data_IF_256309023238
#
_entry.id   IF_256309023238
#
_cell.length_a   1.000
_cell.length_b   1.000
_cell.length_c   1.000
_cell.angle_alpha   90.00
_cell.angle_beta   90.00
_cell.angle_gamma   90.00
#
_symmetry.space_group_name_H-M   'P 1'
#
loop_
_entity.id
_entity.type
_entity.pdbx_description
1 polymer ?
#
# COMPACT_ATOMS: atom_id res chain seq x y z
N UNK A 1 7.52 17.80 4.43
CA UNK A 1 6.94 18.76 5.17
C UNK A 1 7.53 20.22 5.38
N UNK A 2 8.99 20.54 5.33
CA UNK A 2 9.05 21.53 5.97
C UNK A 2 9.24 22.55 4.95
N UNK A 3 9.10 21.57 3.52
CA UNK A 3 8.93 22.80 2.39
C UNK A 3 7.48 23.01 1.77
N UNK A 4 6.43 22.57 2.90
CA UNK A 4 5.08 22.77 2.43
C UNK A 4 4.32 21.49 2.24
N UNK A 5 5.27 20.49 1.58
CA UNK A 5 5.00 19.01 0.84
C UNK A 5 3.80 18.45 2.15
N UNK A 6 3.16 17.71 1.56
CA UNK A 6 2.47 16.68 2.73
C UNK A 6 2.81 14.71 2.49
N UNK A 7 2.55 14.17 3.23
CA UNK A 7 2.72 12.62 2.89
C UNK A 7 1.68 11.78 3.91
N UNK A 8 1.51 10.53 3.04
CA UNK A 8 1.18 9.71 3.76
C UNK A 8 1.80 8.36 4.20
N UNK A 9 1.13 8.08 5.78
CA UNK A 9 1.75 6.62 6.17
C UNK A 9 0.89 5.79 6.49
N UNK A 10 1.49 4.74 5.93
CA UNK A 10 0.36 3.55 5.58
C UNK A 10 0.42 2.37 6.50
N UNK A 11 -0.75 2.23 7.69
CA UNK A 11 -0.46 0.31 7.66
C UNK A 11 -1.14 -0.68 7.22
N UNK A 12 -0.62 -1.68 6.75
CA UNK A 12 -1.66 -2.61 6.53
C UNK A 12 -2.85 -3.36 7.67
N UNK A 13 -4.40 -3.78 6.82
CA UNK A 13 -4.97 -4.16 7.65
C UNK A 13 -5.22 -5.15 7.15
N UNK A 14 -5.16 -6.16 8.14
CA UNK A 14 -5.46 -7.63 7.99
C UNK A 14 -6.39 -8.10 9.05
N UNK A 15 -7.10 -8.82 8.40
CA UNK A 15 -8.73 -9.35 9.18
C UNK A 15 -7.50 -10.15 10.41
N UNK A 16 -6.87 -11.17 10.32
CA UNK A 16 -6.49 -11.58 11.93
C UNK A 16 -5.61 -11.02 12.65
N UNK A 17 -5.48 -9.91 12.13
CA UNK A 17 -4.78 -8.89 13.13
C UNK A 17 -4.57 -7.37 13.17
N UNK A 18 -6.10 -7.04 12.93
CA UNK A 18 -6.61 -5.87 12.86
C UNK A 18 -6.48 -4.70 13.87
N UNK A 19 -6.36 -5.83 15.44
CA UNK A 19 -6.12 -5.05 16.58
C UNK A 19 -4.68 -4.37 16.73
N UNK A 20 -4.13 -5.27 16.15
CA UNK A 20 -2.64 -5.06 16.08
C UNK A 20 -2.35 -4.22 15.50
N UNK A 21 -2.49 -4.19 14.19
CA UNK A 21 -2.41 -3.07 12.83
C UNK A 21 -2.84 -1.85 13.29
N UNK A 22 -4.03 -1.39 13.57
CA UNK A 22 -4.87 -0.16 14.52
C UNK A 22 -4.12 0.49 15.37
N UNK A 23 -3.59 -0.64 16.61
CA UNK A 23 -2.90 0.13 17.62
C UNK A 23 -1.48 0.69 16.75
N UNK A 24 -0.83 -0.04 16.01
CA UNK A 24 0.64 0.17 15.52
C UNK A 24 0.07 1.66 14.62
N UNK A 25 -0.79 1.55 13.95
CA UNK A 25 -1.05 3.60 13.64
C UNK A 25 -1.24 4.01 14.52
N UNK A 26 -2.10 4.04 15.19
CA UNK A 26 -2.31 4.59 16.92
C UNK A 26 -1.30 4.99 17.54
N UNK A 27 -0.39 4.34 17.57
CA UNK A 27 0.91 4.52 18.00
C UNK A 27 1.97 5.26 17.16
N UNK A 28 1.85 5.04 16.04
CA UNK A 28 2.91 5.65 14.77
C UNK A 28 2.31 7.07 15.35
N UNK A 29 0.79 7.61 15.07
CA UNK A 29 0.61 8.73 15.11
C UNK A 29 0.71 9.00 16.87
N UNK A 30 0.93 9.02 17.25
CA UNK A 30 1.20 9.41 18.99
C UNK A 30 2.91 9.67 18.46
N UNK A 31 3.16 8.79 18.28
CA UNK A 31 5.21 8.83 18.28
C UNK A 31 5.58 10.28 17.16
N UNK A 32 4.94 9.72 15.85
CA UNK A 32 5.18 10.86 14.98
C UNK A 32 4.61 12.37 15.36
N UNK A 33 3.57 12.48 16.14
CA UNK A 33 3.09 13.82 16.16
C UNK A 33 3.76 14.32 17.38
N UNK A 34 4.29 13.37 18.38
CA UNK A 34 5.47 13.69 19.91
C UNK A 34 6.43 14.10 19.68
N UNK A 35 7.49 13.16 18.65
CA UNK A 35 8.73 13.20 18.20
C UNK A 35 8.83 14.02 17.09
N UNK A 36 9.03 13.50 16.12
CA UNK A 36 9.94 13.92 15.37
C UNK A 36 9.54 15.35 14.44
N UNK A 37 7.80 14.97 14.24
CA UNK A 37 7.19 15.64 13.81
C UNK A 37 6.04 16.49 14.50
N UNK A 38 6.49 16.68 15.81
CA UNK A 38 5.72 17.99 16.67
C UNK A 38 5.85 19.35 16.09
N UNK A 39 6.25 19.71 15.64
CA UNK A 39 6.22 21.01 14.49
C UNK A 39 5.29 20.93 13.73
N UNK A 40 4.21 19.73 13.43
CA UNK A 40 3.83 19.39 11.85
C UNK A 40 2.17 18.92 12.70
N UNK A 41 1.25 19.73 12.49
CA UNK A 41 -0.19 18.44 12.48
C UNK A 41 0.04 17.37 12.13
N UNK A 42 0.17 16.34 12.56
CA UNK A 42 -0.39 14.65 11.89
C UNK A 42 -1.74 14.45 12.62
N UNK A 43 -2.19 13.60 11.49
CA UNK A 43 -3.55 13.15 11.42
C UNK A 43 -3.47 11.96 11.59
N UNK A 44 -4.59 11.06 12.11
CA UNK A 44 -4.90 9.77 12.04
C UNK A 44 -6.18 9.21 11.19
N UNK A 45 -6.24 8.14 10.23
CA UNK A 45 -7.40 7.88 9.93
C UNK A 45 -7.73 6.14 9.76
N UNK A 46 -8.57 5.56 10.57
CA UNK A 46 -8.73 4.33 10.17
C UNK A 46 -10.22 3.67 10.06
N UNK A 47 -10.69 2.74 9.67
CA UNK A 47 -12.03 1.90 9.55
C UNK A 47 -12.71 2.46 10.53
N UNK A 48 -12.46 2.19 12.28
CA UNK A 48 -13.44 2.33 13.48
C UNK A 48 -13.32 3.85 13.62
N UNK A 49 -13.55 4.63 12.61
CA UNK A 49 -13.43 6.05 12.99
C UNK A 49 -15.07 6.35 12.50
N UNK A 50 -15.55 7.21 12.96
CA UNK A 50 -16.97 7.79 12.74
C UNK A 50 -17.03 8.20 11.26
N UNK A 51 -17.77 7.64 10.02
CA UNK A 51 -17.50 9.01 8.86
C UNK A 51 -17.40 10.34 8.78
N UNK A 52 -18.71 11.03 9.82
CA UNK A 52 -17.94 12.15 10.17
C UNK A 52 -16.34 13.21 10.59
N UNK A 53 -15.99 12.42 11.10
CA UNK A 53 -14.58 12.71 11.81
C UNK A 53 -13.98 11.97 10.70
N UNK A 54 -13.50 11.27 9.91
CA UNK A 54 -12.84 10.54 8.94
C UNK A 54 -13.09 11.57 7.54
N UNK A 55 -14.09 12.34 7.34
CA UNK A 55 -14.46 13.57 6.36
C UNK A 55 -13.78 14.74 7.35
N UNK A 56 -13.98 14.90 8.41
CA UNK A 56 -13.08 16.22 8.89
C UNK A 56 -11.71 16.06 8.80
N UNK A 57 -10.77 15.07 9.05
CA UNK A 57 -9.36 14.87 8.74
C UNK A 57 -9.03 14.81 7.79
N UNK A 58 -10.10 14.25 6.74
CA UNK A 58 -9.89 13.86 5.07
C UNK A 58 -9.36 15.51 4.56
N UNK A 59 -10.40 16.23 5.05
CA UNK A 59 -10.92 18.04 4.34
C UNK A 59 -9.53 19.09 4.92
N UNK A 60 -9.29 18.15 6.26
CA UNK A 60 -8.51 19.43 6.72
C UNK A 60 -6.57 18.91 6.04
N UNK A 61 -6.33 17.57 5.80
CA UNK A 61 -5.46 16.87 4.98
C UNK A 61 -5.92 17.74 3.45
N UNK A 62 -6.42 17.54 3.46
CA UNK A 62 -6.74 18.10 1.92
C UNK A 62 -6.52 19.99 1.86
N UNK A 63 -6.79 20.42 2.94
CA UNK A 63 -6.55 22.06 2.83
C UNK A 63 -4.55 22.36 3.19
N UNK A 64 -4.01 21.23 3.72
CA UNK A 64 -2.72 21.53 4.32
C UNK A 64 -2.51 21.71 5.57
N UNK A 65 -3.44 21.51 6.61
CA UNK A 65 -3.43 21.65 7.84
C UNK A 65 -3.08 21.08 8.53
N UNK A 66 -2.99 19.90 7.95
CA UNK A 66 -2.67 17.97 8.54
C UNK A 66 -1.46 17.76 7.81
N UNK A 67 -0.24 17.88 7.69
CA UNK A 67 0.73 17.63 7.32
C UNK A 67 1.39 16.19 6.62
N UNK A 68 1.08 15.36 7.97
CA UNK A 68 1.27 13.93 7.83
C UNK A 68 -0.22 13.39 8.45
N UNK A 69 -0.66 12.12 6.81
CA UNK A 69 -1.82 11.35 7.59
C UNK A 69 -1.71 9.78 7.64
N UNK A 70 -1.50 9.93 8.54
CA UNK A 70 -1.33 8.08 9.50
C UNK A 70 -2.62 7.55 9.13
N UNK A 71 -2.26 6.54 9.03
CA UNK A 71 -3.82 5.41 8.05
C UNK A 71 -3.74 3.98 7.73
N UNK A 72 -4.86 3.14 8.35
CA UNK A 72 -4.45 1.69 7.53
C UNK A 72 -5.47 1.59 6.78
N UNK A 73 -5.21 0.41 5.64
CA UNK A 73 -5.48 0.31 4.49
C UNK A 73 -7.06 0.37 3.92
N UNK A 74 -7.47 0.83 2.85
CA UNK A 74 -7.38 1.09 1.25
C UNK A 74 -8.47 1.46 0.71
N UNK A 75 -9.38 1.84 1.17
CA UNK A 75 -10.68 2.07 0.60
C UNK A 75 -11.24 3.43 0.78
N UNK A 76 -10.09 4.19 2.22
CA UNK A 76 -11.30 5.79 1.97
C UNK A 76 -9.67 6.94 1.68
N UNK A 77 -8.98 6.29 1.05
CA UNK A 77 -8.16 7.66 0.54
C UNK A 77 -8.16 7.69 -0.67
N UNK A 78 -9.64 7.57 -1.19
CA UNK A 78 -10.01 8.55 -2.38
C UNK A 78 -10.10 10.13 -2.66
N UNK A 79 -9.21 10.61 -1.98
CA UNK A 79 -9.23 11.91 -2.44
C UNK A 79 -7.40 12.24 -2.53
N UNK A 80 -7.22 12.81 -4.22
CA UNK A 80 -6.44 13.29 -4.47
C UNK A 80 -6.18 14.60 -4.14
N UNK A 81 -4.73 14.37 -3.41
CA UNK A 81 -4.39 15.16 -2.85
C UNK A 81 -2.53 15.71 -3.93
N UNK A 82 -2.91 16.86 -4.42
CA UNK A 82 -1.50 17.55 -5.37
C UNK A 82 -0.15 17.54 -4.71
N UNK A 83 -0.59 17.89 -3.32
CA UNK A 83 0.73 18.60 -2.42
C UNK A 83 1.20 17.40 -1.24
N UNK A 84 0.58 16.22 -1.93
CA UNK A 84 0.96 15.08 -1.01
C UNK A 84 2.38 14.53 -2.08
N UNK A 85 3.61 14.43 -1.73
CA UNK A 85 4.52 14.01 -2.33
C UNK A 85 5.49 12.90 -1.49
N UNK A 86 5.30 11.95 -0.44
CA UNK A 86 5.39 11.11 0.05
C UNK A 86 4.66 10.26 0.41
N UNK A 87 5.09 8.99 0.16
CA UNK A 87 4.27 7.68 0.54
C UNK A 87 5.05 6.87 1.22
N UNK A 88 4.56 6.18 2.58
CA UNK A 88 5.42 5.43 3.29
C UNK A 88 4.37 4.66 3.65
N UNK A 89 4.74 3.29 3.65
CA UNK A 89 3.94 2.12 3.37
C UNK A 89 4.79 1.18 4.40
N UNK A 90 4.11 0.67 5.59
CA UNK A 90 4.52 0.39 6.73
C UNK A 90 4.30 -1.56 6.40
N UNK A 91 4.99 -2.20 6.77
CA UNK A 91 5.20 -3.85 6.65
C UNK A 91 4.63 -3.86 5.35
N UNK A 92 5.14 -3.28 4.39
CA UNK A 92 4.61 -2.99 2.50
C UNK A 92 4.31 -4.60 1.99
N UNK A 93 5.12 -6.13 2.46
CA UNK A 93 5.27 -6.99 2.59
C UNK A 93 3.48 -7.79 2.65
N UNK A 94 2.95 -7.14 3.58
CA UNK A 94 1.91 -7.43 3.91
C UNK A 94 0.74 -7.33 3.17
N UNK A 95 0.88 -6.33 1.64
CA UNK A 95 -0.01 -6.38 0.69
C UNK A 95 0.44 -6.84 -0.93
N UNK A 96 -0.75 -7.05 -1.17
CA UNK A 96 -0.69 -7.34 -2.81
C UNK A 96 0.10 -6.66 -3.76
N UNK A 97 0.48 -7.01 -4.73
CA UNK A 97 1.58 -5.96 -5.37
C UNK A 97 0.63 -4.74 -6.12
N UNK A 98 -1.04 -5.64 -6.46
CA UNK A 98 -1.78 -4.47 -6.99
C UNK A 98 -2.43 -3.55 -6.22
N UNK A 99 -2.33 -3.45 -4.96
CA UNK A 99 -2.65 -2.68 -3.62
C UNK A 99 -1.75 -1.64 -3.54
N UNK A 100 -0.55 -2.02 -3.26
CA UNK A 100 0.81 -1.41 -3.38
C UNK A 100 0.98 -0.34 -4.70
N UNK A 101 0.48 -0.45 -6.06
CA UNK A 101 0.69 0.03 -7.25
C UNK A 101 -0.27 1.06 -6.97
N UNK A 102 -1.66 1.03 -6.40
CA UNK A 102 -2.67 1.52 -6.19
C UNK A 102 -2.08 3.04 -4.78
N UNK A 103 -1.58 2.39 -4.41
CA UNK A 103 -0.91 3.38 -3.24
C UNK A 103 -0.04 4.52 -3.87
N UNK A 104 0.51 3.95 -4.18
CA UNK A 104 1.97 4.65 -4.84
C UNK A 104 1.51 5.99 -5.94
N UNK A 105 0.09 5.47 -6.69
CA UNK A 105 -0.88 6.52 -7.26
C UNK A 105 -1.27 6.97 -6.65
N UNK A 106 -1.78 7.48 -5.50
CA UNK A 106 -1.88 8.49 -4.94
C UNK A 106 -0.64 9.54 -4.59
N UNK A 107 0.59 9.61 -4.70
CA UNK A 107 1.78 10.77 -4.83
C UNK A 107 2.04 11.34 -5.99
N UNK A 108 2.46 11.84 -6.26
CA UNK A 108 3.21 12.13 -7.36
C UNK A 108 2.27 12.33 -8.83
N UNK A 109 0.86 13.01 -8.10
CA UNK A 109 0.15 14.03 -9.35
C UNK A 109 0.13 15.63 -9.31
N UNK A 110 1.58 16.25 -8.58
CA UNK A 110 1.63 17.48 -8.56
C UNK A 110 2.93 17.44 -9.94
N UNK A 111 3.37 18.78 -9.54
CA UNK A 111 4.84 18.98 -10.69
C UNK A 111 6.16 18.73 -9.86
N UNK A 112 6.14 18.29 -8.40
CA UNK A 112 6.83 18.35 -7.43
C UNK A 112 7.56 16.44 -7.54
N UNK A 113 8.65 16.35 -7.47
CA UNK A 113 9.23 15.02 -7.49
C UNK A 113 8.73 14.07 -6.07
N UNK A 114 8.31 12.60 -6.48
CA UNK A 114 7.39 12.36 -5.23
C UNK A 114 8.18 11.14 -5.05
N UNK A 115 8.07 10.55 -4.03
CA UNK A 115 9.31 9.31 -3.41
C UNK A 115 7.47 8.26 -2.57
N UNK A 116 7.92 7.23 -2.80
CA UNK A 116 6.73 6.16 -2.08
C UNK A 116 8.10 5.23 -1.89
N UNK A 117 8.25 4.88 -0.31
CA UNK A 117 8.93 4.36 0.94
C UNK A 117 7.75 2.79 1.20
N UNK A 118 8.95 1.86 0.47
CA UNK A 118 8.56 0.42 1.22
C UNK A 118 8.93 0.55 2.21
N UNK A 119 8.32 0.39 3.70
CA UNK A 119 9.37 -0.30 4.88
C UNK A 119 8.74 -2.11 4.68
N UNK A 120 9.65 -2.89 4.89
CA UNK A 120 9.46 -4.45 5.48
C UNK A 120 9.92 -4.75 6.77
N UNK A 121 8.80 -5.48 7.29
CA UNK A 121 8.53 -6.25 8.49
C UNK A 121 10.12 -7.09 8.61
N UNK A 122 10.30 -7.28 9.92
CA UNK A 122 11.34 -7.96 10.29
C UNK A 122 11.23 -9.45 9.74
N UNK A 123 10.29 -10.28 9.44
CA UNK A 123 9.71 -10.88 8.44
C UNK A 123 9.64 -11.16 6.86
N UNK A 124 10.51 -11.04 6.24
CA UNK A 124 10.38 -11.05 4.71
C UNK A 124 10.55 -12.39 3.96
N UNK A 125 9.22 -12.86 3.23
CA UNK A 125 9.36 -14.60 2.39
C UNK A 125 10.10 -14.00 1.18
N UNK A 126 10.70 -14.92 0.79
CA UNK A 126 11.07 -14.95 -0.98
C UNK A 126 9.83 -13.54 -1.83
N UNK A 127 8.93 -14.28 -1.74
CA UNK A 127 7.77 -13.68 -2.53
C UNK A 127 7.28 -12.00 -2.04
N UNK A 128 7.65 -12.06 -1.01
CA UNK A 128 7.14 -10.55 -0.36
C UNK A 128 8.74 -9.80 -0.85
N UNK A 129 9.88 -10.19 -0.93
CA UNK A 129 10.78 -9.48 -1.64
C UNK A 129 10.44 -9.13 -2.78
N UNK A 130 10.46 -10.44 -3.30
CA UNK A 130 10.13 -9.83 -4.67
C UNK A 130 9.12 -9.13 -5.36
N UNK A 131 8.21 -9.02 -4.36
CA UNK A 131 7.10 -8.05 -4.98
C UNK A 131 7.39 -6.75 -4.34
N UNK A 132 8.26 -6.50 -3.29
CA UNK A 132 8.96 -5.00 -2.94
C UNK A 132 10.11 -4.68 -4.00
N UNK A 133 10.71 -5.88 -4.62
CA UNK A 133 11.72 -4.97 -5.74
C UNK A 133 10.85 -4.94 -6.84
N UNK A 134 9.49 -5.86 -7.36
CA UNK A 134 9.02 -5.27 -8.66
C UNK A 134 8.76 -3.64 -7.95
N UNK A 135 8.40 -3.46 -7.24
CA UNK A 135 7.57 -2.18 -7.12
C UNK A 135 8.47 -1.26 -7.61
N UNK A 136 9.61 -1.38 -6.48
CA UNK A 136 10.55 -0.48 -6.68
C UNK A 136 11.55 -0.12 -8.17
N UNK A 137 11.56 -1.23 -8.88
CA UNK A 137 12.32 -1.39 -10.28
C UNK A 137 11.29 -0.39 -11.39
N UNK A 138 10.43 -0.87 -11.37
CA UNK A 138 8.99 -0.86 -12.22
C UNK A 138 8.06 0.34 -11.94
N UNK A 139 7.52 1.56 -13.29
CA UNK A 139 6.64 1.88 -13.07
C UNK A 139 5.39 1.90 -14.05
N UNK A 140 5.75 0.68 -14.83
CA UNK A 140 4.56 0.06 -15.92
C UNK A 140 3.82 -0.61 -15.06
N UNK A 141 2.52 -0.20 -15.38
CA UNK A 141 1.41 -1.30 -14.75
C UNK A 141 1.24 -2.20 -15.18
N UNK A 142 1.81 -2.97 -16.97
CA UNK A 142 1.64 -4.27 -17.38
C UNK A 142 2.60 -5.36 -16.85
N UNK A 143 3.72 -4.42 -16.52
CA UNK A 143 4.53 -5.59 -15.91
C UNK A 143 4.10 -5.81 -14.07
N UNK A 144 3.97 -4.50 -13.94
CA UNK A 144 3.05 -5.27 -12.30
C UNK A 144 2.41 -6.31 -12.18
N UNK A 145 1.12 -6.07 -13.22
CA UNK A 145 0.32 -7.14 -13.60
C UNK A 145 0.39 -8.28 -14.16
N UNK A 146 1.49 -8.46 -15.01
CA UNK A 146 1.97 -9.54 -15.08
C UNK A 146 2.88 -10.83 -13.79
N UNK A 147 3.87 -9.82 -13.54
CA UNK A 147 3.93 -10.37 -11.91
C UNK A 147 3.15 -10.28 -11.08
N UNK A 148 2.34 -9.49 -10.55
CA UNK A 148 1.49 -10.49 -9.84
C UNK A 148 0.51 -11.56 -10.27
N UNK A 149 -0.17 -11.97 -11.48
CA UNK A 149 -0.49 -12.98 -11.93
C UNK A 149 0.56 -13.91 -11.71
N UNK A 150 1.86 -14.19 -12.03
CA UNK A 150 2.73 -15.05 -11.98
C UNK A 150 2.53 -15.41 -10.48
N UNK A 151 2.84 -14.94 -9.59
CA UNK A 151 3.25 -14.96 -8.24
C UNK A 151 1.46 -15.58 -7.62
N UNK A 152 0.29 -14.81 -7.72
CA UNK A 152 -0.71 -15.55 -7.34
C UNK A 152 -0.24 -17.16 -7.88
N UNK A 153 -0.35 -16.96 -9.49
CA UNK A 153 -0.18 -18.06 -10.33
C UNK A 153 0.79 -19.46 -9.72
N UNK A 154 1.78 -19.04 -9.05
CA UNK A 154 2.57 -20.13 -8.14
C UNK A 154 2.46 -20.10 -6.65
N UNK A 155 1.11 -19.42 -6.17
CA UNK A 155 0.86 -19.63 -4.56
C UNK A 155 -0.45 -21.08 -4.75
N UNK A 156 -1.52 -20.95 -6.13
CA UNK A 156 -2.55 -21.41 -5.85
C UNK A 156 -2.48 -23.12 -6.74
N UNK A 157 -1.66 -23.06 -7.47
CA UNK A 157 -1.75 -24.53 -8.00
C UNK A 157 -1.45 -25.56 -7.41
N UNK A 158 -1.30 -25.71 -6.07
CA UNK A 158 -0.45 -26.77 -5.58
C UNK A 158 -1.64 -27.13 -4.26
N UNK A 159 -2.66 -26.11 -4.07
CA UNK A 159 -3.39 -26.55 -2.86
C UNK A 159 -4.06 -27.81 -3.18
N UNK A 160 -4.70 -28.42 -4.15
CA UNK A 160 -5.51 -29.59 -3.80
C UNK A 160 -4.58 -30.80 -4.64
N UNK A 161 -4.03 -31.76 -3.87
CA UNK A 161 -4.08 -32.91 -4.58
C UNK A 161 -5.21 -33.26 -4.14
N UNK A 162 -6.22 -33.73 -5.27
CA UNK A 162 -6.98 -34.27 -5.42
C UNK A 162 -6.90 -35.84 -6.71
N UNK A 163 -6.41 -36.60 -5.64
CA UNK A 163 -6.18 -37.97 -6.45
C UNK A 163 -7.56 -38.10 -7.49
N UNK A 164 -6.89 -37.70 -8.97
CA UNK A 164 -7.18 -38.90 -10.00
C UNK A 164 -8.03 -38.32 -11.50
N UNK A 165 -7.68 -37.04 -11.62
CA UNK A 165 -8.12 -36.32 -13.08
C UNK A 165 -7.05 -36.17 -13.72
N UNK A 166 -7.45 -36.08 -15.26
CA UNK A 166 -6.41 -36.51 -16.16
C UNK A 166 -5.77 -34.45 -16.15
N UNK A 167 -4.13 -34.56 -16.17
CA UNK A 167 -3.94 -32.56 -16.56
C UNK A 167 -4.97 -32.27 -18.34
N UNK A 168 -5.61 -31.74 -17.90
CA UNK A 168 -5.90 -30.84 -19.14
C UNK A 168 -4.57 -29.30 -19.14
N UNK A 169 -4.20 -29.88 -20.00
CA UNK A 169 -3.19 -28.57 -20.46
C UNK A 169 -4.05 -27.15 -20.87
N UNK A 170 -4.35 -26.07 -19.72
CA UNK A 170 -4.88 -24.82 -19.94
C UNK A 170 -4.01 -24.47 -20.86
N UNK A 171 -4.60 -23.80 -21.99
CA UNK A 171 -3.23 -22.72 -21.98
C UNK A 171 -3.02 -21.48 -21.22
N UNK A 172 -1.58 -21.48 -21.58
CA UNK A 172 -0.99 -20.35 -20.46
C UNK A 172 -0.88 -19.38 -21.33
N UNK A 173 -2.22 -17.99 -21.24
CA UNK A 173 -1.71 -16.75 -22.24
C UNK A 173 -0.33 -16.27 -22.07
N UNK A 174 0.42 -16.58 -20.84
CA UNK A 174 1.68 -15.59 -20.92
C UNK A 174 2.84 -16.68 -21.49
N UNK A 175 2.55 -17.77 -22.13
CA UNK A 175 3.77 -18.44 -22.42
C UNK A 175 3.43 -18.60 -23.99
N UNK A 176 2.03 -18.60 -24.23
CA UNK A 176 1.41 -18.90 -25.81
C UNK A 176 1.18 -17.70 -26.75
N UNK A 177 1.94 -16.14 -26.20
CA UNK A 177 2.13 -15.11 -26.61
C UNK A 177 2.31 -14.76 -28.24
N UNK A 178 3.24 -15.64 -28.24
CA UNK A 178 3.87 -16.13 -30.01
C UNK A 178 2.98 -16.77 -30.51
N UNK A 179 1.86 -17.61 -30.08
CA UNK A 179 1.20 -18.29 -31.31
C UNK A 179 -0.34 -18.10 -31.06
N UNK A 180 -0.63 -17.00 -30.71
CA UNK A 180 -2.15 -16.23 -30.17
C UNK A 180 -2.16 -14.90 -31.25
#
# INVERSE_FOLDING_TARGET
>A
VREGAQAYVVYPLVEESEKLDLRAAEDAYKELGEGPLAEFRVGLLHGRMKAAEKDAVMQAFHRGEIRVLVSTTVIEVGVDNPNATVMIVDHAERFGLSQLHQLRGRVGRGRERSWCILIAGHELSAEGRERLETMARTNDGFEIAETDLRMRGSGDFFGVRQSGMPMFKIADILRDRETL
#
